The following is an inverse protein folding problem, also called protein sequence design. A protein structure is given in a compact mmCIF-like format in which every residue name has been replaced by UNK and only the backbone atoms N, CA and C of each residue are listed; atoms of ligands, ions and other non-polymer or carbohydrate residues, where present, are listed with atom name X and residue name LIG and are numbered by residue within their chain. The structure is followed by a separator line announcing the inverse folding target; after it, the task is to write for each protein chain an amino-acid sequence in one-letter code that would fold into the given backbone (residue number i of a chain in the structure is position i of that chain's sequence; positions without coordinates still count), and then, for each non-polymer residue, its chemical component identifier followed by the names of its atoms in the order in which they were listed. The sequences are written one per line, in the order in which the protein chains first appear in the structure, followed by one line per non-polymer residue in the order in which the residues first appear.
data_IF_914164445552
#
_entry.id   IF_914164445552
#
_cell.length_a   1.000
_cell.length_b   1.000
_cell.length_c   1.000
_cell.angle_alpha   90.00
_cell.angle_beta   90.00
_cell.angle_gamma   90.00
#
_symmetry.space_group_name_H-M   'P 1'
#
loop_
_entity.id
_entity.type
_entity.pdbx_description
1 polymer ?
#
# COMPACT_ATOMS: atom_id res chain seq x y z
N UNK A 1 13.09 14.70 8.35
CA UNK A 1 13.50 13.93 7.09
C UNK A 1 12.34 13.83 5.80
N UNK A 2 12.45 13.89 5.06
CA UNK A 2 11.42 14.43 4.10
C UNK A 2 10.89 13.15 3.27
N UNK A 3 11.33 12.26 3.02
CA UNK A 3 10.83 10.95 2.38
C UNK A 3 9.80 10.31 2.99
N UNK A 4 9.70 10.22 4.78
CA UNK A 4 8.59 10.12 5.08
C UNK A 4 7.20 11.50 5.47
N UNK A 5 7.53 12.43 5.36
CA UNK A 5 6.51 13.65 4.71
C UNK A 5 5.94 12.96 3.28
N UNK A 6 6.84 12.81 2.43
CA UNK A 6 6.01 12.34 1.14
C UNK A 6 5.73 11.08 1.00
N UNK A 7 5.87 10.44 1.75
CA UNK A 7 5.05 8.72 1.69
C UNK A 7 3.81 8.91 2.38
N UNK A 8 3.93 9.87 3.79
CA UNK A 8 2.88 10.10 4.64
C UNK A 8 1.57 11.19 3.88
N UNK A 9 2.38 11.87 2.90
CA UNK A 9 1.32 13.01 2.22
C UNK A 9 0.13 11.95 1.03
N UNK A 10 1.15 10.80 0.73
CA UNK A 10 0.64 10.04 -0.70
C UNK A 10 -0.08 8.99 0.06
N UNK A 11 0.17 8.36 1.12
CA UNK A 11 -0.98 7.77 1.77
C UNK A 11 -2.42 8.75 2.23
N UNK A 12 -2.36 9.63 2.69
CA UNK A 12 -3.14 10.70 2.92
C UNK A 12 -4.09 11.00 1.64
N UNK A 13 -3.49 11.71 0.53
CA UNK A 13 -3.76 11.79 -0.79
C UNK A 13 -5.25 10.61 -0.60
N UNK A 14 -4.16 9.12 -0.89
CA UNK A 14 -5.63 8.05 -1.25
C UNK A 14 -6.38 8.22 -0.76
N UNK A 15 -6.08 7.92 1.04
CA UNK A 15 -7.40 8.14 1.73
C UNK A 15 -8.38 9.17 1.53
N UNK A 16 -8.11 10.59 1.35
CA UNK A 16 -8.88 11.26 1.32
C UNK A 16 -9.47 11.80 0.07
N UNK A 17 -8.54 11.82 -0.93
CA UNK A 17 -9.10 11.87 -2.22
C UNK A 17 -9.67 10.71 -3.06
N UNK A 18 -8.99 9.70 -2.68
CA UNK A 18 -9.50 8.74 -3.79
C UNK A 18 -10.35 7.12 -3.18
N UNK A 19 -9.92 6.91 -1.87
CA UNK A 19 -10.76 6.04 -0.94
C UNK A 19 -12.01 7.02 -0.40
N UNK A 20 -11.88 7.88 -0.04
CA UNK A 20 -12.85 8.61 0.78
C UNK A 20 -13.07 9.92 0.44
N UNK A 21 -13.37 10.01 -0.72
CA UNK A 21 -13.77 11.54 -1.18
C UNK A 21 -14.59 12.65 -0.61
N UNK A 22 -14.19 13.85 0.11
CA UNK A 22 -15.16 14.46 0.95
C UNK A 22 -16.38 14.88 -0.40
N UNK A 23 -17.44 15.49 0.08
CA UNK A 23 -18.48 15.26 -0.37
C UNK A 23 -18.46 16.81 -1.08
N UNK A 24 -18.90 17.10 -2.28
CA UNK A 24 -19.02 18.19 -2.63
C UNK A 24 -19.75 19.29 -2.27
N UNK A 25 -20.80 18.90 -1.81
CA UNK A 25 -21.91 20.10 -1.14
C UNK A 25 -21.77 20.38 0.66
N UNK A 26 -20.96 19.83 1.36
CA UNK A 26 -20.69 19.60 2.62
C UNK A 26 -21.88 19.82 3.38
N UNK A 27 -23.05 19.63 3.10
CA UNK A 27 -24.01 19.40 3.63
C UNK A 27 -24.48 17.85 4.51
N UNK A 28 -24.60 17.56 5.42
CA UNK A 28 -25.50 16.41 6.13
C UNK A 28 -26.35 15.86 5.11
N UNK A 29 -26.27 14.64 5.00
CA UNK A 29 -27.28 14.16 4.15
C UNK A 29 -27.06 14.41 2.74
N UNK A 30 -26.84 15.09 2.43
CA UNK A 30 -27.13 16.11 1.01
C UNK A 30 -25.89 14.78 -0.06
N UNK A 31 -25.28 13.68 0.51
CA UNK A 31 -24.58 13.21 -0.62
C UNK A 31 -25.05 11.53 -0.06
N UNK A 32 -25.96 11.50 0.45
CA UNK A 32 -26.48 10.05 0.89
C UNK A 32 -26.77 9.25 -0.67
N UNK A 33 -26.01 7.78 0.10
CA UNK A 33 -26.37 6.69 -0.85
C UNK A 33 -24.82 6.10 -1.65
N UNK A 34 -24.98 6.20 -3.08
CA UNK A 34 -23.70 5.83 -3.68
C UNK A 34 -22.45 6.53 -3.43
N UNK A 35 -21.49 5.39 -2.72
CA UNK A 35 -20.07 6.16 -2.60
C UNK A 35 -19.34 6.18 -3.76
N UNK A 36 -18.86 6.23 -4.44
CA UNK A 36 -17.82 5.56 -5.87
C UNK A 36 -16.81 6.22 -5.53
N UNK A 37 -15.36 5.13 -5.05
CA UNK A 37 -14.24 5.50 -5.31
C UNK A 37 -13.59 5.98 -6.60
N UNK A 38 -12.79 6.85 -6.52
CA UNK A 38 -12.58 7.44 -7.55
C UNK A 38 -11.31 6.75 -8.11
N UNK A 39 -11.45 5.81 -8.96
CA UNK A 39 -10.20 4.96 -9.62
C UNK A 39 -9.29 5.84 -9.85
N UNK A 40 -9.19 6.72 -10.30
CA UNK A 40 -8.12 7.29 -11.67
C UNK A 40 -6.98 8.21 -10.03
N UNK A 41 -8.03 8.58 -9.14
CA UNK A 41 -7.09 9.52 -8.06
C UNK A 41 -6.48 8.32 -7.17
N UNK A 42 -7.63 7.22 -6.70
CA UNK A 42 -6.83 6.10 -6.45
C UNK A 42 -5.48 5.44 -6.97
N UNK A 43 -5.93 5.68 -8.62
CA UNK A 43 -4.56 5.02 -9.15
C UNK A 43 -2.95 5.82 -9.29
N UNK A 44 -3.52 7.29 -9.00
CA UNK A 44 -2.35 8.41 -8.91
C UNK A 44 -1.74 8.06 -7.36
N UNK A 45 -2.60 8.07 -6.54
CA UNK A 45 -2.02 8.32 -5.15
C UNK A 45 -1.19 6.87 -5.03
N UNK A 46 -1.49 5.77 -5.52
CA UNK A 46 -0.61 4.37 -5.13
C UNK A 46 0.35 4.88 -6.39
N UNK A 47 0.46 5.18 -7.42
CA UNK A 47 1.72 5.03 -8.47
C UNK A 47 2.86 6.11 -7.85
N UNK A 48 2.23 7.31 -7.02
CA UNK A 48 2.81 8.29 -6.43
C UNK A 48 3.38 7.13 -4.98
N UNK A 49 2.81 6.70 -4.27
CA UNK A 49 3.35 5.69 -2.71
C UNK A 49 4.30 4.96 -3.73
N UNK A 50 4.21 4.45 -4.82
CA UNK A 50 5.26 3.46 -5.29
C UNK A 50 6.51 4.22 -5.74
N UNK A 51 6.33 5.35 -6.57
CA UNK A 51 7.53 6.60 -6.75
C UNK A 51 8.28 6.67 -5.63
N UNK A 52 7.42 6.59 -4.22
CA UNK A 52 8.39 7.78 -3.30
C UNK A 52 9.26 6.44 -2.66
N UNK A 53 8.84 5.35 -3.00
CA UNK A 53 9.20 4.22 -2.03
C UNK A 53 10.40 3.61 -2.90
N UNK A 54 10.09 3.63 -3.99
CA UNK A 54 11.24 3.58 -5.19
C UNK A 54 12.54 4.60 -5.13
N UNK A 55 12.24 5.63 -4.57
CA UNK A 55 13.07 6.69 -4.03
C UNK A 55 14.33 6.59 -3.25
N UNK A 56 13.21 6.39 -1.92
CA UNK A 56 14.14 5.64 -0.71
C UNK A 56 15.11 4.82 -0.62
N UNK A 57 14.44 4.02 -1.51
CA UNK A 57 15.05 2.52 -1.86
C UNK A 57 16.37 3.30 -2.21
N UNK A 58 16.44 3.41 -3.58
CA UNK A 58 17.72 4.31 -4.27
C UNK A 58 18.37 5.01 -3.10
N UNK A 59 18.17 5.44 -2.39
CA UNK A 59 19.22 6.40 -1.36
C UNK A 59 19.81 5.41 -0.64
N UNK A 60 19.08 4.97 -0.41
CA UNK A 60 20.04 3.58 0.56
C UNK A 60 20.33 2.30 -0.22
N UNK A 61 20.47 2.03 -1.15
CA UNK A 61 21.48 1.40 -1.90
C UNK A 61 20.13 -0.08 -2.02
N UNK A 62 19.16 -0.11 -1.48
CA UNK A 62 18.39 -1.28 -1.86
C UNK A 62 17.95 -1.59 -3.19
N UNK A 63 17.90 -3.43 -3.50
CA UNK A 63 16.75 -3.58 -4.46
C UNK A 63 15.44 -3.76 -4.08
N UNK A 64 14.77 -2.82 -4.18
CA UNK A 64 13.20 -3.05 -3.60
C UNK A 64 12.52 -4.17 -4.50
N UNK A 65 13.18 -4.28 -6.09
CA UNK A 65 11.95 -5.91 -6.58
C UNK A 65 12.59 -6.68 -5.75
N UNK A 66 13.78 -6.57 -5.18
CA UNK A 66 14.44 -8.03 -5.05
C UNK A 66 13.36 -7.98 -3.46
N UNK A 67 13.64 -7.18 -2.93
CA UNK A 67 12.53 -6.98 -1.19
C UNK A 67 11.16 -7.64 -1.28
N UNK A 68 10.50 -6.90 -2.79
CA UNK A 68 9.34 -6.87 -3.21
C UNK A 68 8.93 -8.29 -3.30
N UNK A 69 9.67 -9.08 -3.87
CA UNK A 69 9.38 -10.66 -4.58
C UNK A 69 9.14 -11.26 -3.43
N UNK A 70 10.66 -11.53 -2.30
CA UNK A 70 10.65 -11.75 -0.61
C UNK A 70 9.62 -11.70 0.22
N UNK A 71 8.89 -10.51 -0.33
CA UNK A 71 7.13 -10.02 0.65
C UNK A 71 6.42 -10.76 0.06
N UNK A 72 6.02 -10.96 -1.68
CA UNK A 72 5.36 -11.36 -2.31
C UNK A 72 5.07 -13.07 -1.80
N UNK A 73 6.56 -13.45 -1.79
CA UNK A 73 6.82 -14.86 -1.63
C UNK A 73 6.07 -15.09 -0.33
N UNK A 74 6.24 -14.69 0.95
CA UNK A 74 5.90 -14.74 2.66
C UNK A 74 4.21 -14.67 2.50
N UNK A 75 4.09 -13.44 1.36
CA UNK A 75 2.47 -13.53 1.56
C UNK A 75 1.63 -14.97 1.33
N UNK A 76 2.50 -15.34 -0.19
CA UNK A 76 2.15 -16.19 -0.34
C UNK A 76 2.11 -17.62 -0.21
N UNK A 77 2.55 -17.61 1.62
CA UNK A 77 2.78 -18.32 1.92
C UNK A 77 1.50 -18.80 3.09
N UNK A 78 1.38 -17.61 3.18
CA UNK A 78 -0.55 -17.33 4.36
C UNK A 78 -1.72 -18.54 3.47
N UNK A 79 -1.88 -18.65 5.11
CA UNK A 79 -3.40 -19.32 4.65
C UNK A 79 -4.66 -18.70 4.45
N UNK A 80 -5.53 -18.66 3.56
CA UNK A 80 -6.96 -17.98 3.72
C UNK A 80 -8.08 -18.92 4.89
N UNK A 81 -8.53 -18.22 5.44
CA UNK A 81 -9.19 -18.91 6.47
C UNK A 81 -10.80 -18.75 5.76
N UNK A 82 -12.02 -19.73 6.11
CA UNK A 82 -13.23 -19.63 5.57
C UNK A 82 -14.09 -18.46 5.67
N UNK A 83 -13.32 -17.46 6.44
CA UNK A 83 -14.20 -16.30 6.67
C UNK A 83 -13.12 -15.05 5.83
N UNK A 84 -12.62 -15.48 5.11
CA UNK A 84 -12.12 -14.32 4.04
C UNK A 84 -10.39 -13.92 4.82
N UNK A 85 -10.42 -13.87 5.95
CA UNK A 85 -9.09 -13.55 6.67
C UNK A 85 -7.83 -14.33 6.52
N UNK A 86 -6.84 -13.89 5.97
CA UNK A 86 -5.35 -14.66 5.69
C UNK A 86 -4.84 -14.45 6.97
N UNK A 87 -4.06 -15.84 7.37
CA UNK A 87 -3.62 -16.15 8.41
C UNK A 87 -2.37 -16.42 8.07
N UNK A 88 -1.68 -16.95 8.79
CA UNK A 88 -0.24 -17.78 9.23
C UNK A 88 -0.25 -18.86 9.26
N UNK A 89 -0.38 -20.20 8.14
CA UNK A 89 -0.66 -21.33 8.43
C UNK A 89 0.84 -22.11 8.48
N UNK A 90 0.78 -23.42 8.26
CA UNK A 90 1.71 -24.46 8.95
C UNK A 90 3.15 -24.22 7.54
N UNK A 91 2.99 -23.80 6.71
CA UNK A 91 3.76 -23.39 5.30
C UNK A 91 4.19 -22.41 5.21
N UNK A 92 3.10 -21.13 6.24
CA UNK A 92 4.24 -19.96 6.39
C UNK A 92 5.59 -19.60 6.68
N UNK A 93 6.40 -18.72 6.22
CA UNK A 93 7.19 -18.27 6.82
C UNK A 93 7.62 -16.95 6.64
N UNK A 94 8.24 -16.30 7.23
CA UNK A 94 8.94 -14.60 7.30
C UNK A 94 9.52 -14.31 5.78
N UNK A 95 9.52 -13.18 5.72
CA UNK A 95 9.55 -12.91 4.13
C UNK A 95 11.22 -12.75 4.34
N UNK A 96 11.72 -13.04 3.46
CA UNK A 96 13.55 -13.29 3.26
C UNK A 96 14.43 -12.23 2.81
N UNK A 97 14.23 -11.34 3.92
CA UNK A 97 14.53 -9.47 3.99
C UNK A 97 16.17 -9.62 3.62
N UNK A 98 16.66 -10.71 4.20
CA UNK A 98 18.56 -10.29 4.40
C UNK A 98 18.97 -10.83 2.94
N UNK A 99 18.45 -11.90 3.10
CA UNK A 99 18.76 -12.83 1.67
C UNK A 99 18.53 -11.86 0.27
N UNK A 100 17.40 -11.13 0.18
CA UNK A 100 17.19 -10.34 -1.00
C UNK A 100 18.07 -9.08 -0.95
N UNK A 101 18.55 -9.00 0.18
CA UNK A 101 19.41 -7.54 0.31
C UNK A 101 21.19 -7.93 0.15
N UNK A 102 21.41 -9.60 -0.13
CA UNK A 102 22.32 -10.05 -0.19
C UNK A 102 23.45 -10.40 1.05
N UNK A 103 22.76 -10.00 2.32
CA UNK A 103 23.68 -10.12 3.73
C UNK A 103 23.07 -11.34 4.11
#
# INVERSE_FOLDING_TARGET
MQAYSFIEEELLELWEDGLYPSPSCGEPGCCEGEYEPNVVEIADALGDVVFTAYGMAVRHGIDLDRVHAAICESNMSKEANGMGKIKKGADYFPPRIAEALGL
#
